data_IF_046278363806
#
_entry.id   IF_046278363806
#
_cell.length_a   1.000
_cell.length_b   1.000
_cell.length_c   1.000
_cell.angle_alpha   90.00
_cell.angle_beta   90.00
_cell.angle_gamma   90.00
#
_symmetry.space_group_name_H-M   'P 1'
#
loop_
_entity.id
_entity.type
_entity.pdbx_description
1 polymer ?
#
# COMPACT_ATOMS: atom_id res chain seq x y z
N UNK A 1 -2.56 10.97 16.07
CA UNK A 1 -2.20 9.83 15.48
C UNK A 1 -0.92 10.48 14.90
N UNK A 2 0.33 9.29 14.96
CA UNK A 2 1.75 9.87 14.44
C UNK A 2 1.40 9.59 13.00
N UNK A 3 1.14 8.62 12.16
CA UNK A 3 1.35 7.81 10.96
C UNK A 3 -0.59 7.53 10.80
N UNK A 4 -0.32 7.59 8.99
CA UNK A 4 -1.70 6.81 8.54
C UNK A 4 -1.15 5.71 8.03
N UNK A 5 -2.26 4.48 7.36
CA UNK A 5 -1.90 3.36 6.61
C UNK A 5 -2.18 3.90 5.19
N UNK A 6 -1.52 4.94 4.56
CA UNK A 6 -2.09 5.51 3.46
C UNK A 6 -0.69 4.34 2.09
N UNK A 7 -1.61 4.21 1.59
CA UNK A 7 -0.78 3.57 -0.22
C UNK A 7 -0.56 2.11 0.13
N UNK A 8 -0.92 1.83 1.29
CA UNK A 8 -0.28 0.38 1.68
C UNK A 8 -1.05 -0.90 0.73
N UNK A 9 -2.00 -0.90 -0.04
CA UNK A 9 -2.31 -1.73 -0.85
C UNK A 9 -1.62 -1.85 -2.25
N UNK A 10 -1.16 -0.75 -2.58
CA UNK A 10 -0.77 -0.33 -3.95
C UNK A 10 0.69 -0.58 -3.77
N UNK A 11 1.89 -0.83 -3.37
CA UNK A 11 2.98 -1.13 -3.50
C UNK A 11 3.91 -0.16 -4.12
N UNK A 12 3.73 1.11 -3.59
CA UNK A 12 3.48 2.79 -5.44
C UNK A 12 5.24 2.26 -5.59
N UNK A 13 5.13 2.82 -6.40
CA UNK A 13 6.83 3.05 -7.22
C UNK A 13 6.71 4.31 -7.85
N UNK A 14 5.57 4.41 -8.31
CA UNK A 14 4.99 6.16 -9.24
C UNK A 14 3.84 6.89 -8.63
N UNK A 15 3.79 7.97 -8.32
CA UNK A 15 2.74 8.21 -8.14
C UNK A 15 2.46 9.94 -9.06
N UNK A 16 1.18 10.31 -9.11
CA UNK A 16 1.12 11.48 -9.62
C UNK A 16 -0.20 12.65 -8.87
N UNK A 17 0.04 13.72 -8.77
CA UNK A 17 -0.96 14.72 -7.92
C UNK A 17 -1.47 15.36 -8.48
N UNK A 18 -2.82 15.85 -9.08
CA UNK A 18 -2.96 16.99 -10.12
C UNK A 18 -4.08 17.78 -9.48
N UNK A 19 -4.06 19.01 -9.49
CA UNK A 19 -4.84 20.12 -8.94
C UNK A 19 -4.60 20.10 -7.22
N UNK A 20 -5.79 20.93 -6.34
CA UNK A 20 -5.31 20.69 -4.96
C UNK A 20 -6.02 20.18 -4.83
N UNK A 21 -6.08 19.14 -3.83
CA UNK A 21 -6.77 18.20 -3.28
C UNK A 21 -7.38 18.97 -2.11
N UNK A 22 -8.43 18.57 -1.20
CA UNK A 22 -9.63 18.87 -0.07
C UNK A 22 -9.04 18.22 0.99
N UNK A 23 -8.62 18.39 2.07
CA UNK A 23 -7.56 17.50 3.10
C UNK A 23 -8.64 17.64 4.09
N UNK A 24 -9.30 16.74 4.61
CA UNK A 24 -10.24 16.70 6.08
C UNK A 24 -9.41 17.10 7.46
N UNK A 25 -10.04 16.74 8.66
CA UNK A 25 -9.60 17.14 9.82
C UNK A 25 -8.33 15.74 10.12
N UNK A 26 -9.21 14.42 9.47
CA UNK A 26 -8.64 13.29 9.61
C UNK A 26 -7.59 13.10 9.01
N UNK A 27 -6.94 14.11 8.14
CA UNK A 27 -6.02 13.73 6.81
C UNK A 27 -6.76 13.19 5.84
N UNK A 28 -7.68 12.86 5.68
CA UNK A 28 -8.18 12.36 4.58
C UNK A 28 -8.49 13.30 3.13
N UNK A 29 -7.93 13.06 1.82
CA UNK A 29 -8.30 13.31 0.88
C UNK A 29 -10.28 13.38 0.33
N UNK A 30 -10.75 14.41 0.49
CA UNK A 30 -12.00 14.19 0.11
C UNK A 30 -12.14 14.86 -1.31
N UNK A 31 -11.38 15.72 -1.74
CA UNK A 31 -11.41 15.42 -3.45
C UNK A 31 -10.25 15.58 -3.53
N UNK A 32 -9.58 15.95 -4.86
CA UNK A 32 -8.51 16.08 -5.87
C UNK A 32 -8.55 14.82 -7.01
N UNK A 33 -7.19 14.81 -7.85
CA UNK A 33 -6.92 14.21 -8.17
C UNK A 33 -5.26 12.99 -8.04
N UNK A 34 -5.16 11.96 -8.38
CA UNK A 34 -4.40 10.77 -7.36
C UNK A 34 -4.37 10.37 -8.55
N UNK A 35 -2.86 9.89 -9.30
CA UNK A 35 -2.84 8.24 -9.83
C UNK A 35 -1.98 7.84 -8.86
N UNK A 36 -1.67 6.23 -8.52
CA UNK A 36 -0.83 5.87 -7.70
C UNK A 36 -0.17 4.22 -8.74
N UNK A 37 0.59 4.14 -9.02
CA UNK A 37 1.20 2.95 -9.69
C UNK A 37 2.41 2.25 -8.53
N UNK A 38 2.00 0.86 -9.07
CA UNK A 38 3.00 0.00 -8.32
C UNK A 38 2.67 -1.50 -8.53
N UNK A 39 2.27 -2.02 -7.58
CA UNK A 39 2.01 -3.64 -7.41
C UNK A 39 1.29 -3.79 -6.63
N UNK A 40 0.75 -4.61 -6.60
CA UNK A 40 -0.17 -5.67 -5.44
C UNK A 40 0.48 -6.55 -4.41
N UNK A 41 0.85 -6.65 -3.10
CA UNK A 41 1.23 -7.40 -2.59
C UNK A 41 1.09 -8.89 -2.40
N UNK A 42 1.63 -9.76 -3.26
CA UNK A 42 0.96 -11.02 -3.67
C UNK A 42 1.45 -12.18 -2.54
N UNK A 43 0.44 -12.95 -2.42
CA UNK A 43 -0.12 -13.80 -1.06
C UNK A 43 -0.81 -15.02 -1.68
N UNK A 44 -0.85 -15.55 -0.84
CA UNK A 44 -1.31 -16.99 -1.02
C UNK A 44 -2.39 -17.13 0.42
N UNK A 45 -3.65 -17.78 0.37
CA UNK A 45 -4.21 -18.43 1.69
C UNK A 45 -3.89 -19.65 2.04
N UNK A 46 -3.90 -20.75 3.00
CA UNK A 46 -3.75 -22.03 3.52
C UNK A 46 -5.23 -21.94 4.06
N UNK A 47 -5.91 -23.24 4.48
CA UNK A 47 -6.64 -23.16 5.26
C UNK A 47 -5.89 -24.05 7.07
N UNK A 48 -5.90 -23.28 7.70
CA UNK A 48 -5.44 -23.76 9.01
C UNK A 48 -6.68 -23.84 9.81
N UNK A 49 -6.49 -24.87 10.64
CA UNK A 49 -7.11 -25.05 11.87
C UNK A 49 -7.01 -24.04 12.76
N UNK A 50 -8.47 -23.19 13.85
CA UNK A 50 -8.00 -21.91 14.15
C UNK A 50 -7.26 -21.79 15.25
N UNK A 51 -6.89 -23.32 15.56
CA UNK A 51 -6.00 -22.98 17.00
C UNK A 51 -4.43 -23.14 16.72
N UNK A 52 -4.18 -23.06 15.42
CA UNK A 52 -3.00 -22.40 15.20
C UNK A 52 -2.41 -22.02 13.77
N UNK A 53 -3.94 -20.81 13.75
CA UNK A 53 -3.67 -19.59 12.58
C UNK A 53 -2.38 -18.52 13.02
N UNK A 54 -1.58 -18.23 12.49
CA UNK A 54 -0.47 -16.82 12.62
C UNK A 54 -1.34 -15.68 12.79
N UNK A 55 -0.60 -14.88 12.80
CA UNK A 55 -1.15 -13.96 13.24
C UNK A 55 -1.84 -12.57 12.60
N UNK A 56 -1.94 -13.27 10.93
CA UNK A 56 -2.87 -13.13 9.74
C UNK A 56 -3.70 -13.83 9.46
N UNK A 57 -4.02 -14.84 10.21
CA UNK A 57 -5.58 -15.68 9.47
C UNK A 57 -4.93 -16.63 8.81
N UNK A 58 -3.82 -17.35 8.45
CA UNK A 58 -3.68 -18.40 7.50
C UNK A 58 -2.71 -17.69 5.99
N UNK A 59 -2.69 -16.26 5.88
CA UNK A 59 -2.21 -15.35 4.95
C UNK A 59 -0.58 -15.74 4.93
N UNK A 60 -0.56 -15.95 4.11
CA UNK A 60 1.31 -16.55 3.84
C UNK A 60 1.79 -15.03 2.86
N UNK A 61 2.94 -14.89 2.87
CA UNK A 61 4.04 -14.03 1.85
C UNK A 61 4.18 -15.16 1.08
N UNK A 62 4.10 -14.66 -0.68
CA UNK A 62 5.09 -15.29 -1.32
C UNK A 62 6.71 -15.34 -1.39
N UNK A 63 7.02 -15.70 -1.86
CA UNK A 63 8.85 -16.24 -2.58
C UNK A 63 9.58 -14.20 -2.60
N UNK A 64 10.40 -13.99 -2.50
CA UNK A 64 11.07 -12.62 -2.43
C UNK A 64 10.60 -11.64 -1.26
N UNK A 65 10.33 -10.14 -1.83
CA UNK A 65 10.43 -9.18 -1.27
C UNK A 65 9.16 -8.72 -0.90
N UNK A 66 8.51 -8.04 0.04
CA UNK A 66 7.04 -7.63 -0.06
C UNK A 66 7.04 -6.10 -0.46
N UNK A 67 6.29 -5.76 -1.17
CA UNK A 67 5.94 -4.16 -1.51
C UNK A 67 6.30 -3.45 -0.29
N UNK A 68 6.74 -3.57 0.27
CA UNK A 68 6.73 -2.61 2.16
C UNK A 68 7.68 -3.27 3.08
N UNK A 69 8.05 -2.20 3.98
CA UNK A 69 9.06 -2.04 5.21
C UNK A 69 7.84 -1.15 6.04
N UNK A 70 8.09 -1.51 7.24
CA UNK A 70 7.52 -0.93 8.18
C UNK A 70 8.41 0.51 8.63
N UNK A 71 7.61 1.65 8.64
CA UNK A 71 8.34 3.16 8.95
C UNK A 71 8.24 3.63 10.89
N UNK A 72 8.72 2.21 11.70
CA UNK A 72 8.40 2.46 12.96
C UNK A 72 9.85 2.25 13.83
N UNK A 73 10.07 2.59 14.98
CA UNK A 73 10.70 2.34 16.08
C UNK A 73 10.47 0.91 16.73
N UNK A 74 11.32 0.26 17.28
CA UNK A 74 10.71 -0.84 17.68
C UNK A 74 10.16 -0.98 18.63
N UNK A 75 10.06 0.35 19.66
CA UNK A 75 9.19 0.66 20.82
C UNK A 75 7.86 0.94 20.22
N UNK A 76 7.49 1.36 19.08
CA UNK A 76 6.64 1.43 18.28
C UNK A 76 6.31 3.44 19.02
N UNK A 77 7.18 3.89 19.29
CA UNK A 77 6.82 5.45 19.79
C UNK A 77 7.21 6.51 18.89
N UNK A 78 7.81 6.10 17.68
CA UNK A 78 7.56 6.74 16.60
C UNK A 78 8.72 6.52 15.33
N UNK A 79 8.49 7.35 14.21
CA UNK A 79 8.61 6.90 12.27
C UNK A 79 10.03 6.62 12.66
N UNK A 80 10.46 5.66 11.92
CA UNK A 80 12.24 5.76 11.39
C UNK A 80 12.73 6.46 10.70
N UNK A 81 11.77 7.41 9.66
CA UNK A 81 11.92 8.53 8.82
C UNK A 81 11.11 9.39 8.52
N UNK A 82 11.73 10.78 8.26
CA UNK A 82 10.77 11.84 7.70
C UNK A 82 11.63 12.62 6.03
N UNK A 83 10.57 12.60 5.57
CA UNK A 83 10.70 12.91 4.25
C UNK A 83 11.45 14.56 4.56
N UNK A 84 12.78 14.97 3.82
CA UNK A 84 12.69 16.74 3.94
C UNK A 84 12.14 17.22 3.14
N UNK A 85 11.55 16.80 1.77
CA UNK A 85 10.85 17.89 1.58
C UNK A 85 10.13 17.85 0.62
N UNK A 86 8.98 17.09 0.83
CA UNK A 86 8.04 16.75 0.24
C UNK A 86 7.34 17.51 -0.71
N UNK A 87 6.89 17.61 -1.93
CA UNK A 87 6.46 18.80 -2.59
C UNK A 87 4.82 18.62 -3.01
N UNK A 88 3.82 17.92 -2.51
CA UNK A 88 2.48 18.10 -2.55
C UNK A 88 1.89 16.81 -1.25
N UNK A 89 0.67 17.04 -1.19
CA UNK A 89 0.40 16.13 -0.11
C UNK A 89 0.19 14.59 -0.62
N UNK A 90 0.19 13.96 -2.22
CA UNK A 90 0.12 12.54 -2.10
C UNK A 90 2.16 12.51 -1.99
N UNK A 91 3.11 13.32 -2.36
CA UNK A 91 4.57 13.16 -1.80
C UNK A 91 4.73 12.70 -0.42
N UNK A 92 4.07 13.20 0.05
CA UNK A 92 4.09 12.82 1.70
C UNK A 92 3.70 12.38 2.36
N UNK A 93 2.22 11.77 1.41
CA UNK A 93 1.46 10.24 2.37
C UNK A 93 1.86 9.28 1.54
N UNK A 94 3.35 9.37 0.78
CA UNK A 94 3.72 8.04 0.35
C UNK A 94 5.49 8.15 0.62
N UNK A 95 5.89 7.21 0.96
CA UNK A 95 7.37 7.37 1.37
C UNK A 95 8.10 6.16 0.61
N UNK A 96 8.96 6.32 0.13
CA UNK A 96 9.75 4.89 -0.47
C UNK A 96 10.80 4.41 -0.04
N UNK A 97 11.52 3.29 -0.39
CA UNK A 97 12.98 2.92 -0.43
C UNK A 97 13.99 3.79 -1.10
N UNK A 98 13.39 4.30 -2.16
CA UNK A 98 14.27 4.93 -3.21
C UNK A 98 14.19 6.52 -2.43
N UNK A 99 13.60 6.98 -1.82
CA UNK A 99 14.07 8.55 -1.18
C UNK A 99 14.90 8.31 0.08
N UNK A 100 14.61 6.79 0.57
CA UNK A 100 15.73 6.41 1.60
C UNK A 100 17.26 6.33 1.18
N UNK A 101 17.41 5.87 0.42
CA UNK A 101 18.57 5.31 -0.38
C UNK A 101 19.48 6.60 -1.01
N UNK A 102 18.15 7.19 -1.38
CA UNK A 102 18.57 8.93 -2.00
C UNK A 102 19.06 10.01 -0.91
N UNK A 103 19.27 9.21 0.17
CA UNK A 103 18.80 10.65 1.33
C UNK A 103 18.38 11.73 1.25
N UNK A 104 16.81 11.75 0.80
CA UNK A 104 16.01 12.54 1.01
C UNK A 104 15.07 12.17 2.02
N UNK A 105 15.13 11.20 2.98
CA UNK A 105 14.84 11.85 4.43
C UNK A 105 15.76 11.52 5.53
N UNK A 106 15.73 12.01 6.92
CA UNK A 106 16.15 12.11 7.92
C UNK A 106 15.87 10.77 8.68
N UNK A 107 16.82 9.81 9.64
CA UNK A 107 16.65 9.18 11.08
C UNK A 107 16.43 9.85 11.62
N UNK A 108 15.07 9.58 12.40
CA UNK A 108 14.38 10.29 13.29
C UNK A 108 15.65 9.71 14.66
N UNK A 109 15.91 8.26 14.99
CA UNK A 109 16.96 7.98 15.34
C UNK A 109 17.98 9.08 16.05
N UNK A 110 18.94 9.27 14.95
CA UNK A 110 20.06 10.41 15.12
C UNK A 110 19.66 12.06 15.32
N UNK A 111 18.22 12.25 15.08
CA UNK A 111 17.94 13.38 14.34
C UNK A 111 17.76 14.49 15.93
N UNK A 112 18.28 15.79 15.66
CA UNK A 112 17.83 16.76 16.63
C UNK A 112 16.26 16.80 17.10
N UNK A 113 15.87 17.67 17.90
CA UNK A 113 14.51 18.14 18.21
C UNK A 113 14.12 19.19 17.09
N UNK A 114 14.73 19.80 16.96
CA UNK A 114 14.82 21.58 16.06
C UNK A 114 14.48 20.57 14.47
N UNK A 115 15.32 19.82 14.09
CA UNK A 115 15.62 18.96 12.36
C UNK A 115 13.77 17.91 12.55
N UNK A 116 13.52 17.07 13.96
CA UNK A 116 12.49 16.85 14.06
C UNK A 116 10.90 17.44 13.80
N UNK A 117 11.35 18.72 14.49
CA UNK A 117 9.83 19.60 14.26
C UNK A 117 9.99 20.22 12.78
N UNK A 118 11.17 20.20 12.32
CA UNK A 118 11.35 21.06 10.91
C UNK A 118 10.25 20.51 10.03
N UNK A 119 11.42 19.19 10.07
CA UNK A 119 10.80 18.07 8.51
C UNK A 119 9.09 17.45 9.06
N UNK A 120 8.30 17.44 10.26
CA UNK A 120 7.25 17.10 10.50
C UNK A 120 6.03 18.56 10.30
N UNK A 121 6.77 19.25 10.41
CA UNK A 121 6.05 20.64 9.77
C UNK A 121 5.65 20.55 8.43
N UNK A 122 6.18 20.21 7.60
CA UNK A 122 6.41 19.94 6.14
C UNK A 122 4.87 18.85 5.87
N UNK A 123 4.96 17.89 6.75
CA UNK A 123 3.73 17.49 5.92
C UNK A 123 2.13 17.96 6.84
N UNK A 124 2.47 18.73 8.27
CA UNK A 124 1.34 19.41 8.60
C UNK A 124 0.82 20.62 7.75
N UNK A 125 1.80 21.21 7.30
CA UNK A 125 1.94 22.02 6.44
C UNK A 125 1.04 21.78 5.32
N UNK A 126 1.29 20.54 4.48
CA UNK A 126 0.35 19.69 3.77
C UNK A 126 -0.67 19.16 3.68
N UNK A 127 -1.10 19.10 4.80
CA UNK A 127 -2.29 18.53 5.30
C UNK A 127 -2.50 16.91 5.67
N UNK A 128 -1.04 16.56 5.43
CA UNK A 128 -0.38 15.02 5.48
C UNK A 128 -0.12 14.60 6.74
N UNK A 129 0.54 13.12 6.76
CA UNK A 129 1.11 12.65 8.26
C UNK A 129 2.23 11.82 7.60
N UNK A 130 3.03 11.59 8.58
CA UNK A 130 3.85 10.37 8.25
C UNK A 130 3.54 9.06 7.79
N UNK A 131 3.80 8.61 7.01
CA UNK A 131 3.41 7.07 6.57
C UNK A 131 4.13 6.34 7.58
N UNK A 132 3.56 5.25 7.69
CA UNK A 132 3.58 3.87 8.64
C UNK A 132 4.40 3.02 7.81
N UNK A 133 4.51 3.00 6.61
CA UNK A 133 4.85 1.78 5.51
C UNK A 133 6.34 2.97 4.62
N UNK A 134 7.63 1.93 4.42
CA UNK A 134 7.79 2.35 3.42
C UNK A 134 7.78 1.09 1.64
N UNK A 135 7.48 1.92 0.81
CA UNK A 135 7.27 1.64 -0.30
C UNK A 135 8.09 0.67 -0.88
N UNK A 136 8.46 -0.14 -2.16
CA UNK A 136 9.31 -0.26 -2.41
C UNK A 136 9.12 -1.51 -3.33
N UNK A 137 9.90 -1.94 -4.50
CA UNK A 137 9.31 -2.40 -5.70
C UNK A 137 9.70 -4.19 -4.79
N UNK A 138 8.89 -5.25 -4.90
CA UNK A 138 8.91 -6.36 -4.54
C UNK A 138 9.86 -7.31 -5.70
N UNK A 139 9.66 -8.25 -5.10
CA UNK A 139 10.81 -9.29 -5.89
C UNK A 139 10.31 -10.67 -6.32
N UNK A 140 10.54 -11.93 -6.84
CA UNK A 140 10.27 -13.07 -7.01
C UNK A 140 8.60 -12.73 -7.30
N UNK A 141 7.52 -14.12 -7.04
CA UNK A 141 6.65 -14.08 -7.02
C UNK A 141 5.51 -12.68 -6.35
N UNK A 142 6.54 -12.11 -5.39
CA UNK A 142 5.29 -11.40 -5.13
C UNK A 142 5.36 -9.89 -5.78
N UNK A 143 6.39 -10.09 -7.05
CA UNK A 143 6.38 -9.08 -8.19
C UNK A 143 5.09 -9.02 -9.00
N UNK A 144 4.52 -10.76 -9.35
CA UNK A 144 3.45 -10.88 -10.33
C UNK A 144 2.38 -10.04 -10.65
N UNK A 145 1.98 -9.09 -9.73
CA UNK A 145 0.69 -8.62 -9.47
C UNK A 145 0.72 -6.79 -10.06
N UNK A 146 1.13 -6.47 -10.58
CA UNK A 146 0.74 -5.29 -11.23
C UNK A 146 -0.38 -4.18 -10.75
N UNK A 147 -0.33 -3.12 -10.26
CA UNK A 147 -1.48 -2.47 -10.59
C UNK A 147 -1.63 -0.77 -10.18
N UNK A 148 -2.19 -0.33 -11.01
CA UNK A 148 -2.88 1.20 -11.30
C UNK A 148 -4.02 2.09 -10.56
N UNK A 149 -4.37 2.52 -9.26
CA UNK A 149 -5.40 3.10 -8.57
C UNK A 149 -4.89 4.65 -9.36
N UNK A 150 -6.56 5.40 -9.88
CA UNK A 150 -6.98 6.32 -10.12
C UNK A 150 -7.77 6.94 -8.86
N UNK A 151 -7.86 8.10 -7.83
CA UNK A 151 -8.75 8.77 -7.37
C UNK A 151 -9.11 10.15 -8.29
N UNK A 152 -10.38 10.25 -8.37
CA UNK A 152 -10.77 11.76 -9.16
C UNK A 152 -12.46 11.90 -9.16
N UNK A 153 -12.90 12.70 -8.98
CA UNK A 153 -14.84 12.94 -8.78
C UNK A 153 -15.00 12.27 -7.57
N UNK A 154 -14.54 11.56 -6.61
CA UNK A 154 -15.19 11.20 -5.14
C UNK A 154 -15.14 9.27 -5.73
N UNK A 155 -13.81 9.01 -6.72
CA UNK A 155 -14.26 7.88 -7.06
C UNK A 155 -13.21 7.02 -7.44
N UNK A 156 -12.42 6.20 -6.76
CA UNK A 156 -11.67 5.03 -7.13
C UNK A 156 -12.06 4.21 -8.20
N UNK A 157 -11.10 4.00 -8.99
CA UNK A 157 -10.47 3.03 -10.31
C UNK A 157 -9.23 2.68 -9.95
N UNK A 158 -9.59 1.10 -9.70
CA UNK A 158 -8.46 0.30 -9.38
C UNK A 158 -7.89 -0.76 -11.07
N UNK A 159 -7.20 -0.57 -11.87
CA UNK A 159 -6.90 -1.64 -12.07
C UNK A 159 -5.53 -2.88 -12.44
N UNK A 160 -6.40 -4.40 -11.89
CA UNK A 160 -5.02 -4.90 -11.62
C UNK A 160 -4.43 -5.95 -12.67
N UNK A 161 -3.43 -6.31 -13.13
CA UNK A 161 -2.72 -7.03 -14.26
C UNK A 161 -1.24 -7.86 -13.44
N UNK A 162 -1.93 -9.54 -13.84
CA UNK A 162 -1.14 -10.49 -13.55
C UNK A 162 -0.86 -11.13 -15.02
N UNK A 163 0.18 -12.23 -15.03
CA UNK A 163 -0.17 -13.24 -15.88
C UNK A 163 -1.02 -14.56 -15.65
N UNK A 164 -1.53 -14.82 -16.92
CA UNK A 164 -2.90 -15.81 -17.05
C UNK A 164 -2.07 -17.03 -16.29
N UNK A 165 -1.09 -17.38 -16.55
CA UNK A 165 -0.26 -18.79 -15.64
C UNK A 165 0.95 -17.57 -15.53
N UNK A 166 1.49 -17.61 -13.91
CA UNK A 166 2.67 -17.37 -13.41
C UNK A 166 3.94 -18.63 -13.28
N UNK A 167 3.35 -19.77 -13.51
CA UNK A 167 4.84 -20.42 -12.98
C UNK A 167 5.01 -20.84 -11.47
N UNK A 168 4.62 -20.16 -10.67
CA UNK A 168 4.65 -20.38 -9.19
C UNK A 168 3.26 -21.58 -8.93
N UNK A 169 3.65 -22.36 -8.02
CA UNK A 169 2.44 -23.13 -7.23
C UNK A 169 2.33 -22.89 -6.61
N UNK A 170 2.16 -21.55 -5.55
CA UNK A 170 1.72 -21.17 -4.77
C UNK A 170 0.44 -20.08 -5.05
N UNK A 171 0.22 -19.64 -6.72
CA UNK A 171 -0.38 -19.54 -7.22
C UNK A 171 -1.37 -20.17 -7.99
N UNK A 172 -2.84 -19.82 -8.26
CA UNK A 172 -3.87 -19.61 -9.33
C UNK A 172 -2.95 -19.69 -10.70
N UNK A 173 -3.29 -20.82 -11.20
CA UNK A 173 -3.26 -20.72 -12.75
C UNK A 173 -4.23 -20.79 -13.68
N UNK A 174 -4.46 -19.47 -14.94
CA UNK A 174 -5.60 -19.66 -15.45
C UNK A 174 -5.21 -20.14 -17.06
N UNK A 175 -4.87 -21.17 -16.34
CA UNK A 175 -4.30 -22.19 -17.83
C UNK A 175 -5.41 -23.05 -18.73
N UNK A 176 -6.45 -22.83 -18.23
CA UNK A 176 -7.69 -23.96 -19.04
C UNK A 176 -8.88 -22.44 -18.81
N UNK A 177 -9.07 -21.73 -19.81
CA UNK A 177 -9.93 -20.34 -19.67
C UNK A 177 -11.27 -21.27 -19.95
N UNK A 178 -11.81 -22.16 -20.20
CA UNK A 178 -13.12 -22.68 -20.12
C UNK A 178 -13.60 -23.28 -18.80
N UNK A 179 -12.69 -22.74 -17.82
CA UNK A 179 -13.23 -23.27 -16.36
C UNK A 179 -13.65 -21.80 -15.84
N UNK A 180 -14.55 -22.13 -14.39
CA UNK A 180 -15.07 -21.14 -13.91
C UNK A 180 -13.94 -20.73 -12.47
N UNK A 181 -13.32 -19.49 -12.53
CA UNK A 181 -12.34 -19.15 -11.43
C UNK A 181 -12.75 -18.84 -10.48
N UNK A 182 -12.90 -18.85 -9.07
CA UNK A 182 -13.69 -18.22 -7.96
C UNK A 182 -13.01 -17.17 -7.77
N UNK A 183 -13.12 -16.16 -7.22
CA UNK A 183 -12.76 -14.40 -6.59
C UNK A 183 -13.66 -14.24 -5.48
N UNK A 184 -12.63 -12.94 -4.48
CA UNK A 184 -13.65 -12.38 -4.34
C UNK A 184 -12.91 -10.82 -3.74
N UNK A 185 -13.33 -9.38 -3.60
CA UNK A 185 -12.84 -8.54 -3.48
C UNK A 185 -13.80 -7.74 -2.46
N UNK A 186 -12.24 -7.28 -1.20
CA UNK A 186 -12.93 -6.53 -0.31
C UNK A 186 -12.09 -5.14 -0.17
N UNK A 187 -13.36 -4.41 0.12
CA UNK A 187 -12.52 -2.70 0.03
C UNK A 187 -12.87 -2.75 1.22
N UNK A 188 -11.86 -2.10 1.84
CA UNK A 188 -11.25 -0.82 2.97
C UNK A 188 -11.44 0.22 2.85
N UNK A 189 -12.31 0.97 3.85
CA UNK A 189 -12.42 2.45 3.86
C UNK A 189 -11.47 3.09 5.21
N UNK A 190 -10.37 3.02 5.34
CA UNK A 190 -9.40 3.76 6.45
C UNK A 190 -9.53 3.01 7.47
N UNK A 191 -10.22 1.62 7.55
CA UNK A 191 -10.52 1.23 8.71
C UNK A 191 -9.55 0.16 9.48
N UNK A 192 -8.35 0.39 9.39
CA UNK A 192 -7.00 -0.06 9.85
C UNK A 192 -6.99 -1.43 10.03
N UNK A 193 -7.72 -2.18 8.67
CA UNK A 193 -7.52 -3.80 9.03
C UNK A 193 -8.88 -4.05 10.02
N UNK A 194 -9.73 -3.58 10.46
CA UNK A 194 -10.54 -3.53 11.41
C UNK A 194 -12.07 -4.63 10.60
N UNK A 195 -12.03 -3.38 9.78
CA UNK A 195 -13.46 -3.65 8.84
C UNK A 195 -13.31 -3.39 7.36
N UNK A 196 -13.91 -4.53 7.34
CA UNK A 196 -14.37 -4.04 5.50
C UNK A 196 -15.24 -4.45 4.73
N UNK A 197 -15.56 -4.13 3.99
CA UNK A 197 -16.57 -4.63 2.81
C UNK A 197 -16.56 -5.79 1.53
N UNK A 198 -17.45 -6.57 1.76
CA UNK A 198 -16.58 -7.94 0.87
C UNK A 198 -17.89 -7.97 -0.10
N UNK A 199 -17.40 -8.76 -1.52
CA UNK A 199 -18.31 -9.30 -2.36
C UNK A 199 -19.03 -10.53 -2.49
N UNK A 200 -18.22 -11.40 -1.52
CA UNK A 200 -18.69 -12.70 -0.93
C UNK A 200 -17.83 -13.40 -2.39
N UNK A 201 -18.37 -14.29 -2.34
CA UNK A 201 -17.79 -14.58 -3.52
C UNK A 201 -18.69 -15.23 -4.75
N UNK A 202 -17.44 -14.77 -6.19
CA UNK A 202 -17.81 -14.29 -7.44
C UNK A 202 -17.15 -15.84 -8.17
N UNK A 203 -17.62 -15.45 -9.45
CA UNK A 203 -16.71 -16.45 -10.71
C UNK A 203 -16.70 -15.66 -11.81
N UNK A 204 -15.14 -15.61 -11.92
CA UNK A 204 -14.58 -15.45 -13.21
C UNK A 204 -14.74 -16.13 -14.09
N UNK A 205 -15.30 -15.76 -15.27
CA UNK A 205 -15.23 -16.62 -16.42
C UNK A 205 -15.27 -15.61 -17.94
N UNK A 206 -13.97 -16.65 -18.35
CA UNK A 206 -13.02 -16.04 -19.55
C UNK A 206 -14.15 -15.90 -21.14
N UNK A 207 -14.14 -14.85 -21.88
CA UNK A 207 -15.40 -15.30 -23.20
C UNK A 207 -14.04 -14.63 -24.16
N UNK A 208 -13.97 -15.66 -25.15
CA UNK A 208 -13.13 -15.59 -26.33
C UNK A 208 -13.78 -14.22 -27.14
#
# INVERSE_FOLDING_TARGET
MWHMKAARSLGVTSQYQSGSPVISDDHQATAGAFTLIGYADDKYVTYEDAANLPEDGGRHGDSGKSTYGRNRSEDKSAPLYLEKNPTDYLDAMVLTQAEVDAAEVIEVAGATVDEINKYWGNYQILGAVVPERILREPSESRADIKQAGTWSNGEWTVEIKRALDTGNDDDIQFSDLSLNYLFGVSVMDNAGGDAHIFSGVNSLHFVE
#
